data_IF_922716833316
#
_entry.id   IF_922716833316
#
_cell.length_a   1.000
_cell.length_b   1.000
_cell.length_c   1.000
_cell.angle_alpha   90.00
_cell.angle_beta   90.00
_cell.angle_gamma   90.00
#
_symmetry.space_group_name_H-M   'P 1'
#
loop_
_entity.id
_entity.type
_entity.pdbx_description
1 polymer ?
#
# COMPACT_ATOMS: atom_id res chain seq x y z
N UNK A 1 -25.70 41.15 11.24
CA UNK A 1 -25.09 40.66 9.65
C UNK A 1 -23.21 39.50 10.01
N UNK A 2 -22.74 39.22 11.19
CA UNK A 2 -21.41 38.44 11.70
C UNK A 2 -21.83 36.96 11.89
N UNK A 3 -23.36 36.67 12.42
CA UNK A 3 -23.81 35.84 13.14
C UNK A 3 -24.47 34.60 12.19
N UNK A 4 -24.84 34.77 11.07
CA UNK A 4 -25.03 34.51 10.16
C UNK A 4 -24.10 33.64 9.31
N UNK A 5 -23.13 34.32 9.19
CA UNK A 5 -21.53 33.58 8.25
C UNK A 5 -21.17 32.65 9.32
N UNK A 6 -20.97 32.79 10.14
CA UNK A 6 -20.26 31.70 11.43
C UNK A 6 -21.17 30.43 11.10
N UNK A 7 -22.35 30.48 11.05
CA UNK A 7 -23.32 29.50 10.96
C UNK A 7 -23.32 28.70 9.73
N UNK A 8 -23.25 29.09 8.83
CA UNK A 8 -22.99 28.55 7.39
C UNK A 8 -21.57 28.10 7.39
N UNK A 9 -20.34 28.11 7.86
CA UNK A 9 -19.24 27.65 8.21
C UNK A 9 -19.12 26.89 8.73
N UNK A 10 -19.81 26.47 9.68
CA UNK A 10 -20.10 25.10 10.36
C UNK A 10 -20.82 24.11 9.83
N UNK A 11 -21.79 24.35 9.35
CA UNK A 11 -22.86 23.84 8.41
C UNK A 11 -21.97 23.42 7.38
N UNK A 12 -21.25 23.80 6.72
CA UNK A 12 -20.61 23.33 5.07
C UNK A 12 -19.78 22.37 5.65
N UNK A 13 -18.99 22.62 6.93
CA UNK A 13 -17.63 21.91 7.69
C UNK A 13 -18.13 20.55 7.99
N UNK A 14 -19.45 20.20 8.80
CA UNK A 14 -20.48 19.60 9.04
C UNK A 14 -20.52 18.26 7.67
N UNK A 15 -21.13 19.28 6.93
CA UNK A 15 -21.69 18.88 5.30
C UNK A 15 -20.20 18.07 4.61
N UNK A 16 -19.40 18.83 4.93
CA UNK A 16 -18.17 18.10 4.38
C UNK A 16 -17.29 16.80 4.83
N UNK A 17 -17.46 16.27 6.31
CA UNK A 17 -16.99 15.22 7.06
C UNK A 17 -18.51 14.44 7.40
N UNK A 18 -19.67 14.49 7.41
CA UNK A 18 -21.06 13.96 7.54
C UNK A 18 -21.25 12.88 6.06
N UNK A 19 -21.01 13.69 5.09
CA UNK A 19 -21.58 13.60 3.79
C UNK A 19 -21.25 12.48 3.51
N UNK A 20 -19.76 12.16 3.66
CA UNK A 20 -18.55 10.89 2.88
C UNK A 20 -18.96 9.52 4.02
N UNK A 21 -19.10 9.85 5.61
CA UNK A 21 -19.18 9.11 6.43
C UNK A 21 -20.47 8.39 6.26
N UNK A 22 -21.57 9.01 5.80
CA UNK A 22 -22.66 8.66 5.96
C UNK A 22 -22.53 7.65 4.55
N UNK A 23 -22.48 8.07 3.26
CA UNK A 23 -22.10 7.12 2.25
C UNK A 23 -21.13 6.35 2.47
N UNK A 24 -20.21 6.19 3.23
CA UNK A 24 -19.64 5.02 3.43
C UNK A 24 -19.85 4.06 4.45
N UNK A 25 -20.47 4.84 5.46
CA UNK A 25 -21.55 3.64 6.51
C UNK A 25 -22.60 3.15 5.24
N UNK A 26 -23.48 4.26 4.52
CA UNK A 26 -24.48 3.09 3.64
C UNK A 26 -23.63 2.15 2.68
N UNK A 27 -22.90 2.45 1.74
CA UNK A 27 -21.74 1.72 1.06
C UNK A 27 -21.67 0.30 2.46
N UNK A 28 -20.84 0.32 3.15
CA UNK A 28 -20.60 -0.79 3.70
C UNK A 28 -21.83 -1.57 4.33
N UNK A 29 -23.05 -1.05 4.55
CA UNK A 29 -24.20 -1.47 4.82
C UNK A 29 -24.64 -2.54 3.39
N UNK A 30 -24.66 -1.78 2.88
CA UNK A 30 -24.83 -2.56 1.44
C UNK A 30 -24.52 -3.98 0.84
N UNK A 31 -23.09 -3.42 1.01
CA UNK A 31 -21.58 -4.64 1.56
C UNK A 31 -22.16 -5.73 1.78
N UNK A 32 -22.29 -5.32 3.36
CA UNK A 32 -22.60 -6.56 4.48
C UNK A 32 -24.07 -7.08 4.34
N UNK A 33 -25.01 -6.72 3.66
CA UNK A 33 -26.48 -7.30 4.02
C UNK A 33 -26.26 -8.43 2.82
N UNK A 34 -25.62 -8.22 1.62
CA UNK A 34 -25.14 -9.22 0.83
C UNK A 34 -25.16 -10.58 1.20
N UNK A 35 -23.81 -10.58 1.75
CA UNK A 35 -22.99 -11.51 2.56
C UNK A 35 -23.27 -12.40 3.82
N UNK A 36 -24.06 -13.59 3.62
CA UNK A 36 -23.79 -14.16 4.16
C UNK A 36 -22.59 -15.30 4.97
N UNK A 37 -22.32 -14.58 6.22
CA UNK A 37 -21.20 -14.46 6.85
C UNK A 37 -21.06 -16.54 7.24
N UNK A 38 -22.23 -16.93 7.24
CA UNK A 38 -22.55 -18.48 7.68
C UNK A 38 -21.69 -19.55 6.45
N UNK A 39 -22.46 -18.85 5.54
CA UNK A 39 -21.65 -19.72 4.14
C UNK A 39 -20.50 -19.81 3.92
N UNK A 40 -19.74 -18.15 4.39
CA UNK A 40 -18.47 -17.65 4.06
C UNK A 40 -17.49 -18.33 4.80
N UNK A 41 -17.71 -18.71 6.37
CA UNK A 41 -17.21 -19.42 7.47
C UNK A 41 -17.59 -21.16 6.61
N UNK A 42 -18.18 -21.37 6.14
CA UNK A 42 -18.54 -22.95 5.79
C UNK A 42 -17.55 -23.13 4.58
N UNK A 43 -17.48 -22.37 3.85
CA UNK A 43 -16.67 -22.51 2.51
C UNK A 43 -15.00 -22.07 2.49
N UNK A 44 -14.61 -21.36 4.03
CA UNK A 44 -13.30 -21.09 4.69
C UNK A 44 -12.75 -22.49 5.30
N UNK A 45 -14.00 -23.37 5.92
CA UNK A 45 -13.72 -24.29 6.82
C UNK A 45 -13.67 -25.71 6.28
N UNK A 46 -14.14 -25.96 5.08
CA UNK A 46 -14.44 -26.74 3.95
C UNK A 46 -13.30 -27.11 3.16
N UNK A 47 -13.00 -25.44 2.59
CA UNK A 47 -12.26 -25.28 0.66
C UNK A 47 -11.02 -24.98 1.36
N UNK A 48 -10.70 -24.22 2.05
CA UNK A 48 -9.45 -23.46 2.32
C UNK A 48 -8.32 -24.29 3.01
N UNK A 49 -7.93 -24.66 2.00
CA UNK A 49 -6.13 -25.30 2.68
C UNK A 49 -5.30 -24.41 3.60
N UNK A 50 -5.53 -25.01 5.11
CA UNK A 50 -4.60 -24.09 5.54
C UNK A 50 -2.94 -24.13 5.58
N UNK A 51 -2.11 -24.88 4.82
CA UNK A 51 -1.18 -24.67 4.51
C UNK A 51 -0.86 -23.76 3.29
N UNK A 52 -1.51 -23.06 2.30
CA UNK A 52 -0.76 -22.97 1.45
C UNK A 52 -1.52 -21.16 1.70
N UNK A 53 -2.55 -21.10 2.82
CA UNK A 53 -2.50 -19.56 3.77
C UNK A 53 -0.89 -19.58 4.22
N UNK A 54 -0.37 -20.75 5.39
CA UNK A 54 0.97 -20.47 5.96
C UNK A 54 1.73 -19.98 5.16
N UNK A 55 2.03 -20.43 3.86
CA UNK A 55 3.08 -20.37 2.82
C UNK A 55 2.77 -19.28 2.35
N UNK A 56 1.98 -19.10 1.99
CA UNK A 56 2.00 -17.27 1.57
C UNK A 56 2.17 -16.27 2.70
N UNK A 57 1.93 -16.46 4.02
CA UNK A 57 1.91 -15.81 4.94
C UNK A 57 3.72 -15.67 4.98
N UNK A 58 4.64 -16.83 5.25
CA UNK A 58 5.63 -17.16 5.35
C UNK A 58 6.88 -16.33 4.05
N UNK A 59 6.31 -16.53 2.82
CA UNK A 59 6.57 -15.79 1.93
C UNK A 59 6.30 -14.16 1.85
N UNK A 60 5.20 -13.70 2.71
CA UNK A 60 5.41 -12.21 2.67
C UNK A 60 5.92 -11.50 3.74
N UNK A 61 6.09 -12.37 4.88
CA UNK A 61 6.92 -11.95 6.04
C UNK A 61 8.47 -12.11 5.31
N UNK A 62 8.64 -12.97 4.33
CA UNK A 62 10.48 -12.92 4.07
C UNK A 62 10.35 -12.01 2.92
N UNK A 63 9.23 -11.38 2.06
CA UNK A 63 9.61 -10.37 1.25
C UNK A 63 9.70 -9.34 2.28
N UNK A 64 8.90 -9.20 2.80
CA UNK A 64 9.82 -7.66 4.21
C UNK A 64 10.70 -7.56 4.43
N UNK A 65 11.35 -8.67 5.21
CA UNK A 65 12.49 -8.99 5.67
C UNK A 65 13.99 -8.73 4.11
N UNK A 66 13.16 -9.00 2.92
CA UNK A 66 14.34 -8.96 2.05
C UNK A 66 14.19 -7.27 1.57
N UNK A 67 13.03 -6.53 2.06
CA UNK A 67 12.86 -5.12 1.74
C UNK A 67 13.60 -4.29 2.81
N UNK A 68 13.16 -4.84 3.71
CA UNK A 68 14.33 -4.03 4.69
C UNK A 68 15.77 -4.32 5.00
N UNK A 69 16.34 -5.13 4.51
CA UNK A 69 18.06 -6.21 3.79
C UNK A 69 18.47 -5.08 2.45
N UNK A 70 17.53 -4.60 1.72
CA UNK A 70 17.97 -3.79 0.55
C UNK A 70 17.84 -2.16 1.53
N UNK A 71 17.03 -1.93 2.05
CA UNK A 71 16.88 -0.37 2.68
C UNK A 71 18.07 -0.49 3.86
N UNK A 72 18.61 -1.46 4.36
CA UNK A 72 19.55 -1.53 5.30
C UNK A 72 20.91 -1.35 4.86
N UNK A 73 21.09 -1.70 3.36
CA UNK A 73 22.32 -1.64 2.94
C UNK A 73 22.35 -0.06 2.16
N UNK A 74 20.99 0.64 1.84
CA UNK A 74 21.18 2.34 1.81
C UNK A 74 21.62 2.83 2.98
N UNK A 75 20.89 2.73 3.61
CA UNK A 75 20.81 3.38 5.42
C UNK A 75 23.10 3.51 5.64
N UNK A 76 23.28 2.03 5.69
CA UNK A 76 24.79 2.35 5.50
C UNK A 76 25.90 2.60 4.84
N UNK A 77 25.46 2.88 3.50
CA UNK A 77 25.97 3.55 2.52
C UNK A 77 25.71 5.07 2.94
N UNK A 78 24.94 5.66 3.78
CA UNK A 78 24.88 7.43 4.10
C UNK A 78 25.56 7.16 6.13
N UNK A 79 26.10 6.34 6.28
CA UNK A 79 26.37 6.12 7.52
C UNK A 79 25.63 6.21 8.80
N UNK A 80 24.36 5.47 8.19
CA UNK A 80 23.54 5.26 9.48
C UNK A 80 23.33 3.47 9.28
N UNK A 81 24.12 2.97 10.49
CA UNK A 81 23.56 1.34 10.97
C UNK A 81 22.93 1.21 11.97
N UNK A 82 21.98 0.16 11.75
CA UNK A 82 20.21 -0.10 11.72
C UNK A 82 20.14 -1.27 11.58
N UNK A 83 19.89 -2.21 13.29
CA UNK A 83 19.51 -3.31 13.19
C UNK A 83 18.04 -3.56 12.43
N UNK A 84 18.77 -4.57 12.25
CA UNK A 84 17.38 -5.74 10.80
C UNK A 84 16.38 -5.27 11.59
N UNK A 85 16.34 -5.74 12.78
CA UNK A 85 14.78 -6.23 13.59
C UNK A 85 13.79 -4.70 13.38
N UNK A 86 14.83 -3.55 13.63
CA UNK A 86 14.13 -2.14 13.93
C UNK A 86 13.55 -2.02 12.36
N UNK A 87 14.13 -1.94 11.24
CA UNK A 87 13.63 -1.83 9.85
C UNK A 87 12.62 -2.93 9.87
N UNK A 88 12.48 -3.84 9.70
CA UNK A 88 11.56 -4.92 10.17
C UNK A 88 10.31 -4.76 10.50
N UNK A 89 10.67 -3.77 11.97
CA UNK A 89 9.45 -3.49 12.55
C UNK A 89 9.02 -2.00 12.17
N UNK A 90 9.85 -1.29 11.67
CA UNK A 90 9.27 0.34 10.63
C UNK A 90 8.74 -0.38 9.59
N UNK A 91 8.92 -1.05 8.96
CA UNK A 91 7.68 -1.83 7.92
C UNK A 91 6.33 -1.95 8.53
N UNK A 92 6.30 -2.95 9.48
CA UNK A 92 5.01 -3.32 9.78
C UNK A 92 4.37 -1.87 10.67
N UNK A 93 4.69 -1.67 11.11
CA UNK A 93 4.41 -0.11 11.49
C UNK A 93 4.26 1.12 10.67
N UNK A 94 4.96 0.68 9.75
CA UNK A 94 4.05 1.67 8.49
C UNK A 94 2.62 1.11 8.13
N UNK A 95 2.77 -0.26 7.90
CA UNK A 95 1.27 -0.93 7.45
C UNK A 95 0.19 -0.50 8.50
N UNK A 96 0.17 -0.51 9.80
CA UNK A 96 -0.52 -0.32 11.16
C UNK A 96 -0.88 1.39 10.94
N UNK A 97 0.01 2.27 10.60
CA UNK A 97 -0.13 3.83 10.50
C UNK A 97 -1.37 3.93 9.16
N UNK A 98 -0.38 3.23 7.92
CA UNK A 98 -1.39 3.30 7.17
C UNK A 98 -3.33 2.92 6.96
N UNK A 99 -2.91 2.25 7.92
CA UNK A 99 -4.39 1.93 8.21
C UNK A 99 -5.21 2.67 9.38
N UNK A 100 -5.16 3.54 9.66
CA UNK A 100 -5.23 4.99 10.07
C UNK A 100 -5.50 6.02 9.51
N UNK A 101 -4.22 5.97 8.86
CA UNK A 101 -3.96 7.86 8.33
C UNK A 101 -3.25 7.02 6.90
N UNK A 102 -3.86 7.21 5.71
CA UNK A 102 -3.54 6.81 4.49
C UNK A 102 -2.06 7.74 3.85
N UNK A 103 -1.05 7.02 3.62
CA UNK A 103 0.04 7.91 3.27
C UNK A 103 1.29 8.21 4.40
N UNK A 104 0.77 8.12 5.81
CA UNK A 104 1.54 9.10 6.64
C UNK A 104 2.48 7.78 7.50
N UNK A 105 1.95 6.28 6.73
CA UNK A 105 3.16 5.10 7.38
C UNK A 105 4.58 5.64 6.82
N UNK A 106 4.58 5.95 5.69
CA UNK A 106 5.93 6.41 5.25
C UNK A 106 6.91 7.36 6.21
N UNK A 107 5.95 8.47 6.16
CA UNK A 107 6.64 9.48 6.78
C UNK A 107 7.19 8.49 8.93
N UNK A 108 5.94 8.51 9.00
CA UNK A 108 6.15 7.66 10.12
C UNK A 108 7.45 6.89 10.49
N UNK A 109 7.59 5.90 9.34
CA UNK A 109 8.62 4.99 9.01
C UNK A 109 10.02 5.44 9.19
N UNK A 110 10.43 6.86 8.04
CA UNK A 110 11.31 7.38 8.31
C UNK A 110 11.89 8.38 9.74
N UNK A 111 10.68 9.29 10.31
CA UNK A 111 11.14 9.39 11.11
C UNK A 111 11.03 8.54 12.74
N UNK A 112 10.54 7.19 13.04
CA UNK A 112 10.86 6.35 13.58
C UNK A 112 12.60 6.05 13.46
N UNK A 113 12.85 5.56 12.22
CA UNK A 113 14.50 5.47 12.17
C UNK A 113 15.40 6.11 11.81
N UNK A 114 14.65 7.76 11.82
CA UNK A 114 15.76 9.17 11.88
C UNK A 114 16.26 8.54 13.48
N UNK A 115 14.92 9.30 14.52
CA UNK A 115 15.13 8.93 15.74
C UNK A 115 15.60 8.30 16.68
N UNK A 116 15.45 7.05 15.90
CA UNK A 116 16.41 5.48 17.05
C UNK A 116 17.94 5.87 16.77
N UNK A 117 18.08 6.27 15.29
CA UNK A 117 19.94 6.01 15.01
C UNK A 117 20.52 7.72 15.30
N UNK A 118 19.65 8.37 15.82
CA UNK A 118 19.88 10.22 16.11
C UNK A 118 20.41 10.60 15.07
N UNK A 119 19.71 10.35 13.70
CA UNK A 119 20.12 10.70 12.42
C UNK A 119 19.04 11.99 11.50
N UNK A 120 19.64 12.66 10.96
CA UNK A 120 18.80 13.23 10.26
C UNK A 120 17.29 12.90 9.40
N UNK A 121 16.87 13.31 9.61
CA UNK A 121 15.51 12.94 9.01
C UNK A 121 15.05 13.13 7.62
N UNK A 122 15.75 14.45 6.97
CA UNK A 122 16.18 14.51 5.52
C UNK A 122 16.61 12.95 5.25
N UNK A 123 18.15 13.18 5.35
CA UNK A 123 19.08 12.08 5.01
C UNK A 123 18.41 10.63 4.76
N UNK A 124 17.60 10.66 5.98
CA UNK A 124 16.88 8.97 6.35
C UNK A 124 15.72 9.02 4.80
N UNK A 125 15.17 10.11 5.13
CA UNK A 125 13.70 10.68 4.09
C UNK A 125 14.80 10.57 2.56
N UNK A 126 15.67 10.61 2.39
CA UNK A 126 15.76 10.64 1.02
C UNK A 126 16.41 9.30 0.42
N UNK A 127 17.22 8.75 1.65
CA UNK A 127 17.14 7.10 1.08
C UNK A 127 15.60 6.41 1.20
N UNK A 128 14.73 6.80 1.48
CA UNK A 128 13.35 6.00 1.43
C UNK A 128 12.54 6.34 -0.04
N UNK A 129 13.08 8.08 -0.45
CA UNK A 129 12.46 8.03 -1.71
C UNK A 129 13.81 7.59 -2.92
N UNK A 130 14.78 7.59 -2.60
CA UNK A 130 15.65 6.59 -3.62
C UNK A 130 15.65 5.22 -3.69
N UNK A 131 14.98 4.98 -2.90
CA UNK A 131 14.78 3.51 -2.66
C UNK A 131 13.11 2.96 -3.57
N UNK A 132 12.17 4.19 -3.60
CA UNK A 132 11.21 4.23 -4.14
C UNK A 132 11.37 4.46 -5.64
N UNK A 133 12.55 5.32 -5.92
CA UNK A 133 12.32 5.41 -7.82
C UNK A 133 13.09 4.43 -7.81
N UNK A 134 13.91 3.59 -7.10
CA UNK A 134 14.49 2.59 -7.75
C UNK A 134 14.06 1.35 -8.26
N UNK A 135 12.14 1.32 -7.12
CA UNK A 135 11.49 0.50 -7.64
C UNK A 135 10.48 0.79 -8.90
N UNK A 136 10.59 2.22 -8.86
CA UNK A 136 9.63 2.33 -10.03
C UNK A 136 10.45 2.08 -11.48
N UNK A 137 11.69 2.44 -11.20
CA UNK A 137 12.57 2.48 -12.52
C UNK A 137 12.75 0.96 -12.94
N UNK A 138 12.86 0.23 -12.11
CA UNK A 138 12.76 -1.59 -12.55
C UNK A 138 11.54 -1.76 -12.81
N UNK A 139 10.64 -1.33 -11.97
CA UNK A 139 9.14 -1.58 -13.07
C UNK A 139 8.98 -0.93 -13.99
N UNK A 140 9.18 0.42 -14.42
CA UNK A 140 8.97 0.72 -15.71
C UNK A 140 9.92 -0.03 -17.02
N UNK A 141 11.45 -0.59 -16.29
CA UNK A 141 12.21 -1.79 -17.72
C UNK A 141 11.77 -2.87 -17.34
N UNK A 142 10.85 -3.55 -16.50
CA UNK A 142 10.32 -4.96 -16.62
C UNK A 142 8.75 -4.66 -17.51
N UNK A 143 8.01 -3.90 -17.17
CA UNK A 143 6.95 -3.61 -18.27
C UNK A 143 7.35 -3.20 -19.80
N UNK A 144 8.63 -2.29 -19.88
CA UNK A 144 9.12 -2.17 -21.03
C UNK A 144 9.75 -3.33 -22.02
N UNK A 145 10.63 -4.07 -21.56
CA UNK A 145 10.87 -5.39 -21.93
C UNK A 145 9.63 -6.09 -21.93
N UNK A 146 8.94 -6.67 -21.05
CA UNK A 146 7.62 -7.17 -21.44
C UNK A 146 6.69 -6.36 -22.46
N UNK A 147 6.71 -5.81 -22.75
CA UNK A 147 5.61 -5.31 -23.90
C UNK A 147 6.88 -5.17 -25.18
N UNK A 148 7.90 -5.18 -25.17
CA UNK A 148 8.77 -5.65 -26.89
C UNK A 148 8.62 -7.02 -26.34
N UNK A 149 8.83 -8.14 -25.66
CA UNK A 149 8.33 -9.31 -25.54
C UNK A 149 7.17 -10.00 -26.54
N UNK A 150 6.14 -9.36 -26.16
CA UNK A 150 4.98 -9.26 -25.95
C UNK A 150 4.08 -8.87 -27.08
N UNK A 151 5.10 -7.74 -27.84
CA UNK A 151 4.44 -7.07 -28.74
C UNK A 151 3.97 -7.54 -29.79
N UNK A 152 4.46 -8.97 -30.53
CA UNK A 152 4.23 -9.43 -31.71
C UNK A 152 2.83 -10.21 -30.90
N UNK A 153 2.81 -10.80 -30.14
CA UNK A 153 1.35 -11.68 -29.41
C UNK A 153 0.64 -11.10 -29.29
N UNK A 154 0.28 -9.52 -28.91
CA UNK A 154 -0.61 -8.70 -28.80
C UNK A 154 -0.83 -8.02 -30.11
N UNK A 155 -0.02 -7.82 -31.24
CA UNK A 155 -0.81 -7.36 -32.66
C UNK A 155 -1.33 -8.52 -33.47
N UNK A 156 -0.67 -9.88 -33.18
CA UNK A 156 -1.49 -10.96 -33.16
C UNK A 156 -2.99 -10.96 -32.80
N UNK A 157 -2.71 -10.74 -31.65
CA UNK A 157 -4.06 -10.79 -31.10
C UNK A 157 -5.17 -9.99 -31.18
N UNK A 158 -4.94 -8.59 -31.68
CA UNK A 158 -5.87 -7.73 -32.32
C UNK A 158 -5.71 -7.49 -33.17
N UNK A 159 -5.16 -8.17 -34.35
CA UNK A 159 -5.15 -8.35 -36.18
C UNK A 159 -6.64 -9.35 -35.77
N UNK A 160 -6.47 -10.63 -35.01
CA UNK A 160 -7.93 -11.49 -35.12
C UNK A 160 -8.68 -11.49 -34.37
N UNK A 161 -9.02 -10.13 -33.61
CA UNK A 161 -9.70 -9.92 -32.97
C UNK A 161 -10.54 -8.46 -33.57
N UNK A 162 -9.77 -7.99 -34.95
CA UNK A 162 -11.01 -6.60 -35.49
C UNK A 162 -11.72 -7.32 -36.29
N UNK A 163 -11.45 -8.25 -36.96
CA UNK A 163 -12.97 -8.90 -37.92
C UNK A 163 -13.79 -9.58 -36.54
N UNK A 164 -13.98 -9.17 -35.55
CA UNK A 164 -15.03 -9.78 -35.17
C UNK A 164 -15.99 -8.66 -34.48
N UNK A 165 -15.66 -7.32 -34.66
CA UNK A 165 -16.55 -6.21 -34.23
C UNK A 165 -17.18 -5.80 -35.50
N UNK A 166 -17.53 -6.44 -36.43
CA UNK A 166 -18.37 -5.78 -37.36
C UNK A 166 -19.80 -6.34 -37.57
#
# INVERSE_FOLDING_TARGET
MKESAKKNSWLRTLLKYVVPLVITVGLCYLMFTGIDFKEMIAIIRRDCNFSWIALALCISILSHVFRAMRWRIQLRALGIESPLFSLVLSIFGTYAVNLVFPRLGEIWRTGYIAQRQQAQFTTVFGSMVADRLADTVTVGLLTLVTFMLASKALITYFADNADTVD
#
